data_IF_021343117972
#
_entry.id   IF_021343117972
#
_cell.length_a   1.000
_cell.length_b   1.000
_cell.length_c   1.000
_cell.angle_alpha   90.00
_cell.angle_beta   90.00
_cell.angle_gamma   90.00
#
_symmetry.space_group_name_H-M   'P 1'
#
loop_
_entity.id
_entity.type
_entity.pdbx_description
1 polymer ?
#
# COMPACT_ATOMS: atom_id res chain seq x y z
N UNK A 1 -1.61 -19.00 -10.28
CA UNK A 1 -0.83 -18.33 -11.31
C UNK A 1 0.08 -18.41 -11.76
N UNK A 2 0.87 -18.53 -12.37
CA UNK A 2 2.47 -18.67 -12.64
C UNK A 2 3.11 -17.58 -13.57
N UNK A 3 4.28 -17.22 -13.75
CA UNK A 3 4.92 -15.94 -13.99
C UNK A 3 4.13 -15.90 -15.52
N UNK A 4 3.94 -17.07 -16.92
CA UNK A 4 3.33 -16.55 -17.96
C UNK A 4 1.74 -16.33 -17.75
N UNK A 5 1.38 -16.61 -17.20
CA UNK A 5 -0.17 -16.33 -16.68
C UNK A 5 -0.79 -14.86 -16.38
N UNK A 6 0.87 -14.21 -15.76
CA UNK A 6 0.43 -12.62 -15.26
C UNK A 6 1.09 -11.70 -16.43
N UNK A 7 2.04 -12.68 -17.36
CA UNK A 7 2.35 -11.57 -18.39
C UNK A 7 1.44 -11.43 -19.49
N UNK A 8 0.54 -12.41 -19.81
CA UNK A 8 0.29 -12.93 -20.96
C UNK A 8 -1.14 -11.64 -20.14
N UNK A 9 -1.69 -11.55 -19.01
CA UNK A 9 -2.93 -10.88 -18.70
C UNK A 9 -2.59 -9.30 -18.39
N UNK A 10 -1.35 -9.20 -18.34
CA UNK A 10 -0.24 -7.39 -18.59
C UNK A 10 -0.57 -7.26 -20.06
N UNK A 11 0.03 -8.41 -21.00
CA UNK A 11 -0.39 -7.96 -22.51
C UNK A 11 -1.70 -7.74 -22.56
N UNK A 12 -2.97 -8.28 -22.86
CA UNK A 12 -3.93 -8.07 -22.92
C UNK A 12 -5.11 -7.05 -22.09
N UNK A 13 -4.08 -6.08 -21.60
CA UNK A 13 -4.74 -5.00 -21.00
C UNK A 13 -5.98 -5.77 -19.92
N UNK A 14 -5.66 -6.02 -19.35
CA UNK A 14 -6.38 -6.66 -18.03
C UNK A 14 -6.32 -6.02 -16.36
N UNK A 15 -5.34 -5.11 -16.66
CA UNK A 15 -4.71 -4.92 -15.47
C UNK A 15 -5.86 -5.00 -14.12
N UNK A 16 -6.90 -4.27 -14.58
CA UNK A 16 -7.91 -4.00 -13.60
C UNK A 16 -8.27 -5.72 -12.80
N UNK A 17 -8.28 -6.61 -13.57
CA UNK A 17 -8.72 -8.45 -13.55
C UNK A 17 -7.46 -8.52 -12.14
N UNK A 18 -6.39 -8.27 -12.96
CA UNK A 18 -5.27 -8.88 -12.08
C UNK A 18 -5.00 -8.11 -10.62
N UNK A 19 -5.18 -6.54 -10.80
CA UNK A 19 -5.38 -6.22 -9.47
C UNK A 19 -6.26 -6.70 -8.57
N UNK A 20 -7.84 -7.26 -8.92
CA UNK A 20 -8.74 -7.75 -7.94
C UNK A 20 -7.97 -9.24 -7.67
N UNK A 21 -7.48 -9.73 -8.44
CA UNK A 21 -7.10 -11.16 -8.23
C UNK A 21 -5.97 -10.85 -7.03
N UNK A 22 -5.00 -9.71 -7.14
CA UNK A 22 -4.14 -10.08 -6.47
C UNK A 22 -4.32 -9.45 -4.73
N UNK A 23 -5.50 -8.40 -4.54
CA UNK A 23 -6.11 -7.92 -3.15
C UNK A 23 -6.96 -9.35 -2.60
N UNK A 24 -8.08 -10.37 -3.72
CA UNK A 24 -8.60 -11.58 -3.55
C UNK A 24 -7.57 -12.20 -2.62
N UNK A 25 -6.65 -13.09 -3.51
CA UNK A 25 -5.62 -13.63 -2.80
C UNK A 25 -5.38 -13.17 -1.36
N UNK A 26 -4.69 -11.68 -1.27
CA UNK A 26 -4.28 -11.22 0.38
C UNK A 26 -5.35 -11.41 1.38
N UNK A 27 -6.22 -11.40 1.24
CA UNK A 27 -7.46 -11.27 1.61
C UNK A 27 -7.88 -12.61 2.20
N UNK A 28 -7.57 -13.92 1.10
CA UNK A 28 -7.80 -15.18 1.59
C UNK A 28 -6.54 -15.67 2.32
N UNK A 29 -5.29 -15.29 1.97
CA UNK A 29 -4.73 -14.96 3.00
C UNK A 29 -4.57 -14.69 4.35
N UNK A 30 -4.26 -13.81 5.14
CA UNK A 30 -5.18 -13.24 5.87
C UNK A 30 -6.04 -14.00 6.75
N UNK A 31 -7.17 -14.51 6.19
CA UNK A 31 -8.19 -15.28 5.85
C UNK A 31 -7.73 -16.89 6.64
N UNK A 32 -6.73 -17.36 5.86
CA UNK A 32 -6.34 -19.12 6.31
C UNK A 32 -5.13 -19.06 7.11
N UNK A 33 -4.67 -17.76 7.31
CA UNK A 33 -3.19 -17.90 8.39
C UNK A 33 -2.41 -19.03 7.88
N UNK A 34 -1.97 -19.71 9.21
CA UNK A 34 -0.66 -21.10 8.42
C UNK A 34 -1.65 -21.96 7.78
N UNK A 35 -2.81 -22.36 7.48
CA UNK A 35 -2.97 -23.09 6.24
C UNK A 35 -2.77 -22.67 4.55
N UNK A 36 -2.54 -21.21 4.52
CA UNK A 36 -1.65 -20.75 3.22
C UNK A 36 -0.16 -21.05 2.83
N UNK A 37 0.57 -21.98 3.65
CA UNK A 37 1.60 -22.20 3.99
C UNK A 37 1.59 -23.49 2.44
N UNK A 38 0.99 -24.07 2.45
CA UNK A 38 0.49 -25.08 1.09
C UNK A 38 0.98 -23.91 -0.30
N UNK A 39 0.54 -22.95 -0.06
CA UNK A 39 0.84 -21.72 -1.58
C UNK A 39 1.96 -21.24 -1.94
N UNK A 40 2.37 -21.29 -0.47
CA UNK A 40 3.38 -20.04 -0.76
C UNK A 40 4.20 -19.85 -1.99
N UNK A 41 4.46 -21.41 -2.13
CA UNK A 41 6.07 -21.59 -3.31
C UNK A 41 5.89 -21.20 -4.24
N UNK A 42 4.52 -21.50 -4.91
CA UNK A 42 3.63 -20.76 -5.91
C UNK A 42 3.15 -19.38 -6.32
N UNK A 43 3.11 -18.71 -5.22
CA UNK A 43 2.69 -17.59 -5.34
C UNK A 43 3.55 -16.48 -5.18
N UNK A 44 4.61 -16.51 -4.35
CA UNK A 44 5.49 -15.69 -3.72
C UNK A 44 6.73 -15.24 -5.04
N UNK A 45 7.15 -16.16 -5.81
CA UNK A 45 7.80 -15.95 -7.06
C UNK A 45 7.06 -14.85 -7.81
N UNK A 46 5.85 -15.46 -8.34
CA UNK A 46 4.87 -14.55 -9.28
C UNK A 46 4.64 -12.59 -8.34
N UNK A 47 4.22 -13.00 -7.45
CA UNK A 47 4.09 -11.27 -6.36
C UNK A 47 5.25 -10.72 -6.61
N UNK A 48 6.74 -11.04 -6.05
CA UNK A 48 8.04 -10.45 -6.39
C UNK A 48 8.01 -10.27 -7.80
N UNK A 49 7.74 -10.90 -8.72
CA UNK A 49 7.41 -10.76 -10.28
C UNK A 49 7.02 -9.35 -10.43
N UNK A 50 5.47 -8.99 -10.20
CA UNK A 50 5.05 -8.20 -9.77
C UNK A 50 5.76 -6.85 -9.81
N UNK A 51 5.98 -6.89 -8.35
CA UNK A 51 6.74 -5.93 -7.91
C UNK A 51 8.14 -5.17 -8.38
N UNK A 52 8.66 -5.93 -8.97
CA UNK A 52 9.53 -5.65 -9.85
C UNK A 52 9.89 -5.43 -11.11
N UNK A 53 8.31 -5.54 -11.73
CA UNK A 53 8.50 -5.64 -13.21
C UNK A 53 6.94 -4.02 -13.64
N UNK A 54 6.37 -3.72 -12.70
CA UNK A 54 5.14 -2.95 -12.34
C UNK A 54 6.26 -1.54 -12.36
N UNK A 55 6.81 -1.08 -13.22
CA UNK A 55 6.91 0.56 -12.87
C UNK A 55 6.85 1.39 -13.77
N UNK A 56 5.97 1.40 -14.05
CA UNK A 56 5.45 2.54 -14.94
C UNK A 56 4.19 2.72 -14.07
N UNK A 57 3.85 4.46 -14.28
CA UNK A 57 2.56 4.47 -13.78
C UNK A 57 1.65 4.31 -13.62
N UNK A 58 0.88 3.95 -14.78
CA UNK A 58 -0.41 3.23 -15.07
C UNK A 58 -0.74 1.30 -14.64
N UNK A 59 0.84 0.97 -13.53
CA UNK A 59 1.08 -0.27 -12.86
C UNK A 59 1.03 0.07 -11.52
N UNK A 60 1.36 1.41 -10.93
CA UNK A 60 1.59 1.91 -9.18
C UNK A 60 0.51 0.97 -8.39
N UNK A 61 -0.84 1.01 -9.22
CA UNK A 61 -1.68 0.05 -8.03
C UNK A 61 -1.84 -0.48 -8.11
N UNK A 62 -1.20 -1.36 -9.10
CA UNK A 62 -0.84 -2.59 -8.88
C UNK A 62 -0.03 -3.60 -8.24
N UNK A 63 1.49 -2.37 -8.34
CA UNK A 63 2.82 -2.80 -7.35
C UNK A 63 2.58 -2.80 -6.34
N UNK A 64 1.44 -1.58 -5.70
CA UNK A 64 1.20 -1.63 -4.29
C UNK A 64 0.07 -2.48 -3.72
N UNK A 65 -0.71 -2.85 -4.41
CA UNK A 65 -1.83 -4.30 -4.05
C UNK A 65 -0.64 -5.38 -4.43
N UNK A 66 0.11 -5.82 -4.90
CA UNK A 66 1.03 -6.67 -4.57
C UNK A 66 2.13 -6.65 -3.65
N UNK A 67 2.64 -5.58 -3.48
CA UNK A 67 3.13 -5.58 -1.69
C UNK A 67 2.51 -5.91 -0.35
N UNK A 68 1.45 -5.15 -0.49
CA UNK A 68 0.22 -5.71 0.42
C UNK A 68 0.30 -7.05 0.71
N UNK A 69 -0.17 -7.32 -0.59
CA UNK A 69 -0.48 -9.33 -0.66
C UNK A 69 0.85 -10.17 -0.02
N UNK A 70 2.12 -9.30 -0.64
CA UNK A 70 3.23 -10.06 -0.28
C UNK A 70 3.31 -10.24 1.23
N UNK A 71 3.00 -9.25 1.88
CA UNK A 71 3.20 -8.77 3.54
C UNK A 71 2.31 -9.53 4.51
N UNK A 72 1.08 -9.67 3.77
CA UNK A 72 0.15 -10.23 4.40
C UNK A 72 0.24 -11.80 4.46
N UNK A 73 0.74 -12.34 3.53
CA UNK A 73 1.10 -13.90 2.95
C UNK A 73 2.47 -14.02 3.66
N UNK A 74 2.86 -13.25 3.97
CA UNK A 74 4.26 -13.32 5.35
C UNK A 74 3.93 -13.41 6.58
N UNK A 75 2.77 -12.29 6.65
CA UNK A 75 1.94 -12.39 8.30
C UNK A 75 1.57 -14.21 8.05
N UNK A 76 0.35 -14.05 7.80
CA UNK A 76 -0.11 -15.74 7.82
C UNK A 76 0.79 -16.64 7.72
N UNK A 77 2.12 -16.58 6.74
CA UNK A 77 2.91 -18.01 7.16
C UNK A 77 3.63 -18.22 8.51
N UNK A 78 3.93 -16.90 8.47
CA UNK A 78 5.00 -16.45 9.85
C UNK A 78 6.74 -16.74 9.45
N UNK A 79 7.23 -16.20 10.44
CA UNK A 79 8.83 -16.26 10.41
C UNK A 79 9.60 -17.33 9.54
N UNK A 80 9.15 -18.16 10.25
CA UNK A 80 9.94 -19.30 9.47
C UNK A 80 9.83 -19.86 8.35
N UNK A 81 8.79 -19.34 7.13
CA UNK A 81 8.73 -19.51 6.03
C UNK A 81 9.32 -17.99 5.44
N UNK A 82 8.25 -17.06 5.81
CA UNK A 82 8.70 -16.13 5.39
C UNK A 82 10.48 -15.07 5.21
N UNK A 83 11.16 -15.52 6.13
CA UNK A 83 12.18 -15.14 5.97
C UNK A 83 13.53 -15.82 5.25
N UNK A 84 13.19 -16.94 4.07
CA UNK A 84 13.76 -16.83 3.09
C UNK A 84 13.69 -16.22 1.71
N UNK A 85 12.44 -15.28 1.56
CA UNK A 85 12.32 -14.05 1.12
C UNK A 85 12.35 -12.20 1.60
N UNK A 86 12.26 -12.71 2.61
CA UNK A 86 12.37 -11.28 3.98
C UNK A 86 12.91 -10.16 3.29
N UNK A 87 14.36 -10.59 3.12
CA UNK A 87 16.07 -10.14 2.46
C UNK A 87 15.31 -9.21 0.86
N UNK A 88 15.30 -9.83 0.05
CA UNK A 88 14.50 -9.79 -0.96
C UNK A 88 13.45 -9.33 -1.31
N UNK A 89 12.52 -9.15 -0.20
CA UNK A 89 11.36 -8.43 0.03
C UNK A 89 12.09 -6.98 0.01
N UNK A 90 12.11 -6.79 1.69
CA UNK A 90 13.22 -5.61 1.73
C UNK A 90 13.37 -5.13 0.93
N UNK A 91 14.08 -5.21 0.46
CA UNK A 91 14.92 -4.84 -0.84
C UNK A 91 14.40 -4.13 -2.21
N UNK A 92 13.50 -5.07 -2.73
CA UNK A 92 12.41 -4.67 -2.92
C UNK A 92 11.81 -3.10 -3.10
N UNK A 93 11.08 -3.13 -2.03
CA UNK A 93 10.00 -2.35 -1.01
C UNK A 93 10.90 -0.64 -1.31
N UNK A 94 12.37 -1.44 -0.64
CA UNK A 94 13.15 -0.03 -0.69
C UNK A 94 13.30 0.76 -1.68
N UNK A 95 13.69 -0.15 -3.01
CA UNK A 95 14.00 0.31 -4.44
C UNK A 95 12.81 1.06 -4.64
N UNK A 96 11.47 0.74 -4.70
CA UNK A 96 9.99 1.14 -5.19
C UNK A 96 10.22 2.54 -4.36
N UNK A 97 10.67 2.56 -3.03
CA UNK A 97 10.67 4.02 -2.67
C UNK A 97 11.75 4.74 -3.09
N UNK A 98 12.85 4.35 -3.55
CA UNK A 98 13.93 5.50 -4.00
C UNK A 98 13.97 5.24 -5.58
N UNK A 99 13.76 4.54 -6.45
CA UNK A 99 13.75 4.47 -7.50
C UNK A 99 12.85 5.40 -8.29
N UNK A 100 11.54 5.32 -7.45
CA UNK A 100 9.94 6.45 -8.32
C UNK A 100 10.85 8.17 -8.15
N UNK A 101 12.17 8.54 -7.88
CA UNK A 101 12.43 9.70 -6.78
C UNK A 101 11.57 9.77 -5.47
N UNK A 102 12.29 10.97 -4.80
CA UNK A 102 11.45 10.48 -3.66
C UNK A 102 9.78 10.93 -3.90
N UNK A 103 8.97 10.21 -3.78
CA UNK A 103 7.61 9.57 -3.84
C UNK A 103 6.61 11.15 -3.47
N UNK A 104 6.20 11.41 -4.42
CA UNK A 104 5.55 12.85 -3.97
C UNK A 104 4.85 12.85 -2.77
N UNK A 105 4.52 13.43 -1.65
CA UNK A 105 3.85 13.36 -0.59
C UNK A 105 2.35 12.68 -0.27
N UNK A 106 1.91 12.76 -2.12
CA UNK A 106 0.56 12.44 -2.27
C UNK A 106 0.42 10.91 -2.66
N UNK A 107 1.65 10.02 -3.01
CA UNK A 107 1.69 9.20 -3.82
C UNK A 107 1.13 8.09 -3.03
N UNK A 108 0.44 7.15 -3.99
CA UNK A 108 -0.87 6.70 -3.36
C UNK A 108 -0.17 5.12 -3.01
N UNK A 109 1.26 4.49 -3.38
CA UNK A 109 1.53 3.21 -2.69
C UNK A 109 2.72 3.53 -1.54
N UNK A 110 2.34 5.27 -1.26
CA UNK A 110 3.54 5.34 0.33
C UNK A 110 2.72 4.83 1.36
N UNK A 111 1.25 4.25 1.65
CA UNK A 111 0.47 3.57 2.60
C UNK A 111 0.93 2.39 2.27
N UNK A 112 0.30 1.71 0.90
CA UNK A 112 1.28 0.11 1.02
C UNK A 112 2.64 -0.23 1.32
N UNK A 113 3.48 0.83 1.13
CA UNK A 113 4.80 0.69 1.39
C UNK A 113 5.20 0.55 3.13
N UNK A 114 4.36 1.46 3.76
CA UNK A 114 4.46 1.61 5.57
C UNK A 114 3.30 0.59 5.89
N UNK A 115 2.54 0.76 5.49
CA UNK A 115 1.64 -1.07 6.08
C UNK A 115 2.49 -1.92 6.04
N UNK A 116 3.26 -2.49 5.14
CA UNK A 116 3.74 -3.67 4.54
C UNK A 116 5.00 -3.42 5.28
N UNK A 117 5.86 -2.33 5.49
CA UNK A 117 7.06 -2.11 6.42
C UNK A 117 6.94 -2.98 8.19
N UNK A 118 5.69 -2.34 8.46
CA UNK A 118 4.58 -2.78 10.06
C UNK A 118 4.87 -4.06 9.94
N UNK A 119 3.95 -4.66 8.68
CA UNK A 119 4.00 -6.31 9.05
C UNK A 119 5.01 -7.08 8.99
N UNK A 120 5.82 -6.68 8.10
CA UNK A 120 7.45 -7.08 7.99
C UNK A 120 8.13 -6.82 9.08
N UNK A 121 7.96 -5.99 9.97
CA UNK A 121 8.52 -5.57 11.25
C UNK A 121 7.77 -6.37 12.59
N UNK A 122 6.44 -7.05 12.35
CA UNK A 122 6.05 -7.67 13.30
C UNK A 122 6.49 -9.45 12.80
N UNK A 123 6.51 -9.61 11.46
CA UNK A 123 6.82 -11.26 11.33
C UNK A 123 8.75 -11.35 11.75
N UNK A 124 9.25 -9.94 11.41
CA UNK A 124 10.72 -10.45 11.67
C UNK A 124 11.31 -10.21 13.14
N UNK A 125 10.44 -9.53 13.44
CA UNK A 125 10.49 -9.10 15.40
C UNK A 125 12.05 -8.36 15.40
N UNK A 126 13.33 -8.56 16.12
CA UNK A 126 14.61 -7.74 16.01
C UNK A 126 15.07 -7.93 15.01
N UNK A 127 14.95 -8.64 14.46
CA UNK A 127 16.14 -8.73 13.17
C UNK A 127 15.38 -7.72 12.27
N UNK A 128 14.24 -7.08 12.37
CA UNK A 128 13.67 -6.04 11.69
C UNK A 128 14.59 -4.52 11.83
N UNK A 129 15.61 -4.72 12.90
CA UNK A 129 16.29 -3.17 13.72
C UNK A 129 17.21 -2.48 12.69
N UNK A 130 17.48 -3.64 11.85
CA UNK A 130 19.06 -3.06 10.97
C UNK A 130 17.86 -2.00 9.79
N UNK A 131 16.60 -2.26 9.19
CA UNK A 131 16.00 -1.59 8.38
C UNK A 131 15.27 -0.27 8.84
N UNK A 132 15.46 -0.16 9.90
CA UNK A 132 14.81 1.17 10.95
C UNK A 132 15.31 2.35 10.22
N UNK A 133 16.87 2.52 9.93
CA UNK A 133 17.16 3.68 9.38
C UNK A 133 16.66 4.35 8.29
N UNK A 134 16.30 2.61 7.81
CA UNK A 134 16.16 3.49 6.08
C UNK A 134 14.26 3.63 5.67
N UNK A 135 13.18 2.86 6.59
CA UNK A 135 12.24 3.20 6.38
C UNK A 135 11.66 4.06 7.52
N UNK A 136 12.27 4.45 8.86
CA UNK A 136 11.97 5.83 8.92
C UNK A 136 11.77 7.02 9.25
N UNK A 137 12.86 7.79 8.28
CA UNK A 137 12.77 8.68 7.39
C UNK A 137 11.00 8.75 6.77
N UNK A 138 10.77 8.06 5.90
CA UNK A 138 9.35 7.88 4.87
C UNK A 138 8.61 8.09 6.13
N UNK A 139 8.34 6.94 7.13
CA UNK A 139 6.87 7.04 7.95
C UNK A 139 6.71 8.27 8.64
N UNK A 140 8.05 8.93 9.19
CA UNK A 140 8.00 10.32 9.63
C UNK A 140 7.39 11.24 8.64
N UNK A 141 8.13 11.50 7.52
CA UNK A 141 7.50 12.71 6.34
C UNK A 141 5.48 12.11 6.16
N UNK A 142 5.33 10.99 6.33
CA UNK A 142 4.33 10.65 5.82
C UNK A 142 3.23 11.00 7.40
N UNK A 143 3.70 10.61 8.44
CA UNK A 143 3.00 11.01 9.78
C UNK A 143 3.28 12.61 10.06
N UNK A 144 3.77 13.25 9.25
CA UNK A 144 3.94 14.79 9.22
C UNK A 144 3.08 15.24 8.74
N UNK A 145 2.45 14.70 7.69
CA UNK A 145 1.79 15.59 6.47
C UNK A 145 0.29 16.20 7.48
N UNK A 146 0.43 17.49 7.28
CA UNK A 146 -0.87 18.50 7.61
C UNK A 146 -1.83 18.47 6.39
N UNK A 147 -3.26 18.11 6.71
CA UNK A 147 -4.16 17.97 6.24
C UNK A 147 -3.93 19.71 5.88
N UNK A 148 -4.87 20.04 4.45
CA UNK A 148 -5.26 21.02 3.77
C UNK A 148 -6.50 21.58 4.69
N UNK A 149 -6.84 22.38 5.18
CA UNK A 149 -8.19 22.86 5.75
C UNK A 149 -8.58 24.74 5.52
N UNK A 150 -10.07 24.52 5.51
CA UNK A 150 -10.36 25.80 4.37
C UNK A 150 -11.13 26.17 5.55
N UNK A 151 -11.37 27.25 5.70
CA UNK A 151 -12.83 28.04 6.58
C UNK A 151 -13.68 28.72 5.33
N UNK A 152 -14.66 28.18 4.98
CA UNK A 152 -15.82 28.93 3.88
C UNK A 152 -16.90 29.25 4.66
N UNK A 153 -17.60 30.67 3.68
CA UNK A 153 -19.04 30.97 4.09
C UNK A 153 -19.97 30.17 3.12
N UNK A 154 -21.14 29.77 3.47
CA UNK A 154 -22.37 29.28 2.50
C UNK A 154 -22.08 29.40 0.90
N UNK A 155 -21.44 30.46 1.03
CA UNK A 155 -21.71 30.83 -0.69
C UNK A 155 -20.34 30.26 -1.38
N UNK A 156 -19.33 30.21 -0.72
CA UNK A 156 -17.98 29.58 -1.03
C UNK A 156 -18.25 27.77 -1.19
N UNK A 157 -18.53 27.34 -0.30
CA UNK A 157 -19.08 26.26 -0.13
C UNK A 157 -19.63 25.61 -1.14
N UNK A 158 -20.42 26.50 -1.90
CA UNK A 158 -21.36 25.47 -2.92
C UNK A 158 -20.24 25.83 -4.13
N UNK A 159 -19.16 26.44 -4.24
CA UNK A 159 -17.92 26.16 -5.40
C UNK A 159 -17.18 24.77 -5.26
N UNK A 160 -17.15 24.33 -4.06
CA UNK A 160 -15.93 23.45 -3.49
C UNK A 160 -17.05 22.29 -2.88
N UNK A 161 -18.01 21.99 -2.69
CA UNK A 161 -19.34 21.05 -2.35
C UNK A 161 -18.95 19.60 -3.45
N UNK A 162 -18.61 20.31 -4.60
CA UNK A 162 -18.65 19.47 -5.83
C UNK A 162 -17.04 18.17 -5.44
N UNK A 163 -16.04 18.28 -4.82
CA UNK A 163 -14.56 17.89 -4.90
C UNK A 163 -15.10 16.69 -3.90
N UNK A 164 -14.49 15.67 -4.10
CA UNK A 164 -14.81 14.61 -3.41
C UNK A 164 -13.63 14.64 -2.36
N UNK A 165 -12.70 15.14 -2.90
CA UNK A 165 -11.33 15.26 -2.05
C UNK A 165 -11.77 15.80 -0.79
N UNK A 166 -12.88 16.89 -0.41
CA UNK A 166 -13.19 17.98 0.52
C UNK A 166 -14.07 17.58 1.29
N UNK A 167 -14.10 17.34 2.71
CA UNK A 167 -15.58 17.14 4.05
C UNK A 167 -15.33 18.48 4.32
N UNK A 168 -16.30 18.40 4.75
CA UNK A 168 -17.22 19.84 5.17
C UNK A 168 -17.91 19.55 6.87
N UNK A 169 -17.83 20.36 7.55
CA UNK A 169 -18.45 20.48 9.16
C UNK A 169 -19.03 21.99 8.89
N UNK A 170 -20.43 22.22 9.54
CA UNK A 170 -20.77 23.39 9.13
C UNK A 170 -20.90 24.45 10.80
N UNK A 171 -20.03 25.06 10.95
CA UNK A 171 -19.36 25.65 12.45
C UNK A 171 -20.44 26.94 12.62
N UNK A 172 -21.85 26.73 12.69
CA UNK A 172 -22.97 27.66 13.33
C UNK A 172 -23.36 27.86 11.93
N UNK A 173 -24.63 29.53 11.49
CA UNK A 173 -25.27 29.72 10.70
C UNK A 173 -24.68 29.97 9.09
N UNK A 174 -23.31 30.41 9.52
CA UNK A 174 -22.96 31.14 7.83
C UNK A 174 -21.25 30.21 8.09
N UNK A 175 -20.69 29.81 8.55
CA UNK A 175 -19.51 29.55 8.41
C UNK A 175 -19.22 27.60 8.39
N UNK A 176 -18.61 27.28 7.35
CA UNK A 176 -18.11 25.89 6.56
C UNK A 176 -16.53 25.18 7.38
N UNK A 177 -16.14 24.68 7.57
CA UNK A 177 -14.87 24.07 8.13
C UNK A 177 -14.95 22.77 6.93
N UNK A 178 -13.97 22.85 6.46
CA UNK A 178 -13.38 22.13 4.86
C UNK A 178 -12.52 21.52 5.46
N UNK A 179 -12.07 20.35 5.54
CA UNK A 179 -10.87 19.03 5.28
C UNK A 179 -10.56 18.45 4.59
N UNK A 180 -9.57 18.69 3.46
CA UNK A 180 -9.69 18.10 2.09
C UNK A 180 -8.45 16.46 2.83
N UNK A 181 -9.19 15.51 2.34
CA UNK A 181 -8.77 14.16 2.78
C UNK A 181 -8.36 13.16 1.42
N UNK A 182 -8.31 14.22 0.10
CA UNK A 182 -6.87 12.83 -0.44
C UNK A 182 -5.40 13.35 0.05
N UNK A 183 -5.09 12.14 0.38
CA UNK A 183 -3.61 11.32 1.48
C UNK A 183 -4.06 11.44 3.09
N UNK A 184 -5.10 11.42 3.25
CA UNK A 184 -5.45 10.69 4.80
C UNK A 184 -5.46 9.23 4.29
N UNK A 185 -4.70 8.74 5.52
CA UNK A 185 -4.56 7.11 5.23
C UNK A 185 -5.86 6.53 5.85
N UNK A 186 -6.63 6.33 4.82
CA UNK A 186 -8.04 5.43 5.33
C UNK A 186 -8.03 3.88 5.13
N UNK A 187 -6.92 3.18 5.57
CA UNK A 187 -6.34 2.34 5.46
C UNK A 187 -6.24 1.32 6.99
N UNK A 188 -5.57 2.07 7.90
CA UNK A 188 -5.57 1.49 9.34
C UNK A 188 -6.28 1.33 10.02
N UNK A 189 -7.11 0.25 9.35
CA UNK A 189 -7.96 -0.74 9.78
C UNK A 189 -6.95 -1.10 11.22
N UNK A 190 -6.66 -1.15 12.48
CA UNK A 190 -6.46 -1.37 13.38
C UNK A 190 -6.71 -2.75 14.01
N UNK A 191 -6.96 -3.92 13.21
CA UNK A 191 -7.86 -5.03 13.95
C UNK A 191 -6.52 -6.28 14.66
#
# INVERSE_FOLDING_TARGET
MNVGGFLQLVEKGTKLVLEQVVTTIASVADTSEEQFVAYYDRLMPCLKYIISNANTEDLKMLRGKAIECVSLIGLAVGAEKFMRDASEVMDMLLKTQTEGGDLPDDDPQTSYLISAWARICKILGKQFEQYLPLVMGPVMKAASMKPEVALLDNDDMQGVEGDLDWQFVSLGEQQNFGIKTSGNFDNFEIT
#
